data_IF_626516127623
#
_entry.id   IF_626516127623
#
_cell.length_a   1.000
_cell.length_b   1.000
_cell.length_c   1.000
_cell.angle_alpha   90.00
_cell.angle_beta   90.00
_cell.angle_gamma   90.00
#
_symmetry.space_group_name_H-M   'P 1'
#
loop_
_entity.id
_entity.type
_entity.pdbx_description
1 polymer ?
#
# COMPACT_ATOMS: atom_id res chain seq x y z
N UNK A 1 -7.63 4.64 4.34
CA UNK A 1 -7.91 4.49 2.88
C UNK A 1 -9.12 3.31 2.95
N UNK A 2 -10.35 3.21 2.71
CA UNK A 2 -10.62 2.13 2.67
C UNK A 2 -12.09 2.29 1.97
N UNK A 3 -12.37 1.55 0.35
CA UNK A 3 -13.97 1.73 -0.23
C UNK A 3 -14.40 1.06 -0.37
N UNK A 4 -14.16 -0.26 0.60
CA UNK A 4 -15.54 -0.97 0.99
C UNK A 4 -16.14 -0.42 2.13
N UNK A 5 -17.58 -0.15 1.96
CA UNK A 5 -18.43 0.74 2.68
C UNK A 5 -18.55 0.15 4.13
N UNK A 6 -18.62 -1.55 4.30
CA UNK A 6 -18.93 -1.98 5.56
C UNK A 6 -17.40 -2.35 6.02
N UNK A 7 -16.18 -2.40 5.39
CA UNK A 7 -14.87 -2.00 6.22
C UNK A 7 -14.67 -0.99 6.56
N UNK A 8 -15.56 0.54 6.03
CA UNK A 8 -15.26 1.81 6.38
C UNK A 8 -15.79 1.83 7.11
N UNK A 9 -17.26 1.26 7.78
CA UNK A 9 -17.61 1.42 9.13
C UNK A 9 -17.06 1.06 9.76
N UNK A 10 -16.35 -0.42 10.08
CA UNK A 10 -15.49 -1.08 11.42
C UNK A 10 -14.24 0.26 11.38
N UNK A 11 -14.11 0.57 9.83
CA UNK A 11 -12.63 1.48 10.61
C UNK A 11 -12.66 2.92 11.10
N UNK A 12 -13.79 3.70 10.64
CA UNK A 12 -14.46 4.41 11.87
C UNK A 12 -14.90 4.19 13.50
N UNK A 13 -15.07 3.08 13.79
CA UNK A 13 -15.18 2.29 14.83
C UNK A 13 -13.57 1.85 16.13
N UNK A 14 -12.96 1.50 14.89
CA UNK A 14 -11.66 0.97 15.76
C UNK A 14 -11.00 2.14 15.49
N UNK A 15 -10.81 3.23 14.56
CA UNK A 15 -10.07 4.37 14.76
C UNK A 15 -10.25 5.44 14.83
N UNK A 16 -10.80 5.77 15.36
CA UNK A 16 -11.68 6.91 16.13
C UNK A 16 -11.18 8.53 15.87
N UNK A 17 -9.35 8.31 15.95
CA UNK A 17 -8.79 9.30 15.82
C UNK A 17 -7.59 9.60 14.68
N UNK A 18 -8.33 8.63 13.61
CA UNK A 18 -7.69 8.78 12.50
C UNK A 18 -8.76 9.65 11.50
N UNK A 19 -8.29 9.86 10.42
CA UNK A 19 -8.48 10.34 9.21
C UNK A 19 -8.97 9.10 8.72
N UNK A 20 -10.13 9.28 8.26
CA UNK A 20 -10.42 7.53 7.83
C UNK A 20 -11.56 8.30 6.36
N UNK A 21 -10.82 7.76 5.20
CA UNK A 21 -11.35 8.27 4.20
C UNK A 21 -12.30 6.54 3.20
N UNK A 22 -13.44 7.09 2.69
CA UNK A 22 -14.23 6.16 1.93
C UNK A 22 -14.08 6.55 0.39
N UNK A 23 -12.73 5.89 0.03
CA UNK A 23 -12.14 6.13 -1.39
C UNK A 23 -11.22 4.91 -1.65
N UNK A 24 -11.21 4.41 -2.66
CA UNK A 24 -10.08 3.64 -3.50
C UNK A 24 -8.82 4.76 -3.77
N UNK A 25 -7.31 4.37 -4.09
CA UNK A 25 -6.38 4.50 -4.65
C UNK A 25 -5.67 3.91 -5.44
N UNK A 26 -5.68 4.82 -6.55
CA UNK A 26 -5.35 4.65 -8.24
C UNK A 26 -4.16 5.91 -8.80
N UNK A 27 -4.46 5.86 -10.03
CA UNK A 27 -3.40 6.82 -10.68
C UNK A 27 -4.16 7.74 -11.46
N UNK A 28 -5.36 8.23 -10.71
CA UNK A 28 -6.29 9.21 -11.49
C UNK A 28 -7.62 9.17 -10.69
N UNK A 29 -8.33 10.61 -10.62
CA UNK A 29 -9.56 10.51 -9.75
C UNK A 29 -11.01 9.82 -11.11
N UNK A 30 -11.16 9.49 -10.92
CA UNK A 30 -12.59 8.61 -10.95
C UNK A 30 -13.21 7.68 -10.28
N UNK A 31 -13.87 7.07 -11.37
CA UNK A 31 -14.72 5.92 -10.75
C UNK A 31 -14.01 3.93 -10.92
N UNK A 32 -13.70 3.05 -10.06
CA UNK A 32 -13.50 2.08 -10.41
C UNK A 32 -14.43 0.98 -10.48
N UNK A 33 -14.75 -0.15 -10.59
CA UNK A 33 -15.31 -1.79 -10.33
C UNK A 33 -14.48 -1.96 -9.61
N UNK A 34 -14.94 -2.86 -8.57
CA UNK A 34 -14.06 -3.95 -7.64
C UNK A 34 -14.88 -5.35 -7.45
N UNK A 35 -14.01 -6.55 -7.40
CA UNK A 35 -15.00 -7.64 -7.73
C UNK A 35 -14.91 -7.81 -6.10
N UNK A 36 -15.90 -8.65 -5.63
CA UNK A 36 -15.99 -8.90 -4.07
C UNK A 36 -15.88 -10.62 -4.36
N UNK A 37 -14.72 -11.33 -3.24
CA UNK A 37 -14.08 -11.81 -3.48
C UNK A 37 -14.28 -12.46 -2.08
N UNK A 38 -15.23 -13.14 -1.38
CA UNK A 38 -15.54 -13.51 -0.19
C UNK A 38 -15.30 -12.41 1.21
N UNK A 39 -14.08 -12.26 1.88
CA UNK A 39 -13.92 -11.02 3.12
C UNK A 39 -13.08 -10.23 2.51
N UNK A 40 -12.50 -10.50 1.02
CA UNK A 40 -11.87 -9.30 0.21
C UNK A 40 -12.47 -8.94 -1.13
N UNK A 41 -11.38 -8.10 -1.78
CA UNK A 41 -11.95 -7.38 -3.00
C UNK A 41 -10.82 -7.77 -4.04
N UNK A 42 -10.91 -7.48 -5.00
CA UNK A 42 -9.62 -7.78 -6.40
C UNK A 42 -9.96 -6.54 -7.39
N UNK A 43 -9.24 -5.81 -7.91
CA UNK A 43 -9.65 -5.05 -9.50
C UNK A 43 -9.54 -6.22 -10.70
N UNK A 44 -8.88 -7.72 -10.45
CA UNK A 44 -8.86 -8.47 -11.72
C UNK A 44 -10.00 -9.12 -11.62
N UNK A 45 -10.95 -9.38 -12.82
CA UNK A 45 -11.56 -10.24 -13.55
C UNK A 45 -11.18 -11.81 -13.48
N UNK A 46 -9.82 -11.58 -13.44
CA UNK A 46 -9.18 -13.63 -13.78
C UNK A 46 -9.55 -13.62 -12.34
N UNK A 47 -9.13 -13.07 -11.27
CA UNK A 47 -9.23 -13.82 -9.46
C UNK A 47 -10.82 -13.79 -9.38
N UNK A 48 -11.58 -12.93 -10.16
CA UNK A 48 -13.22 -12.92 -9.64
C UNK A 48 -13.82 -14.45 -10.19
N UNK A 49 -14.80 -15.05 -9.57
CA UNK A 49 -15.42 -15.85 -9.58
C UNK A 49 -16.34 -15.59 -10.74
N UNK A 50 -17.02 -16.71 -11.40
CA UNK A 50 -18.12 -15.90 -12.31
C UNK A 50 -19.13 -15.28 -11.91
N UNK A 51 -19.41 -15.43 -10.30
CA UNK A 51 -20.53 -14.81 -9.61
C UNK A 51 -20.12 -13.81 -8.87
N UNK A 52 -18.82 -13.05 -8.58
CA UNK A 52 -18.26 -12.06 -7.71
C UNK A 52 -19.33 -10.85 -8.23
N UNK A 53 -19.39 -10.53 -6.85
CA UNK A 53 -19.88 -8.98 -6.82
C UNK A 53 -19.63 -7.58 -7.11
N UNK A 54 -20.18 -7.48 -8.55
CA UNK A 54 -19.14 -6.14 -8.54
C UNK A 54 -19.77 -4.69 -7.87
N UNK A 55 -19.02 -3.64 -7.26
CA UNK A 55 -19.48 -2.86 -6.61
C UNK A 55 -18.42 -1.32 -7.00
N UNK A 56 -19.00 -0.03 -7.69
CA UNK A 56 -18.64 0.95 -8.07
C UNK A 56 -18.14 1.74 -6.62
N UNK A 57 -16.60 2.03 -6.56
CA UNK A 57 -15.95 2.81 -5.97
C UNK A 57 -16.01 4.28 -6.53
N UNK A 58 -15.49 5.35 -5.64
CA UNK A 58 -14.54 6.39 -5.69
C UNK A 58 -13.48 5.64 -6.02
N UNK A 59 -12.18 6.29 -7.05
CA UNK A 59 -10.92 6.52 -6.53
C UNK A 59 -10.11 8.22 -6.24
N UNK A 60 -9.36 8.14 -6.36
CA UNK A 60 -8.17 9.47 -6.39
C UNK A 60 -6.81 9.14 -6.48
N UNK A 61 -5.85 10.13 -6.82
CA UNK A 61 -4.38 9.42 -6.67
C UNK A 61 -4.40 9.97 -4.68
N UNK A 62 -2.96 9.19 -4.06
CA UNK A 62 -2.96 9.48 -3.54
C UNK A 62 -2.13 11.00 -3.16
N UNK A 63 -1.53 11.36 -3.93
CA UNK A 63 -0.85 12.57 -4.19
C UNK A 63 -2.04 14.01 -3.85
N UNK A 64 -3.34 13.75 -4.83
CA UNK A 64 -3.92 14.38 -4.45
C UNK A 64 -4.78 14.37 -2.86
N UNK A 65 -5.32 13.17 -2.84
CA UNK A 65 -5.75 12.69 -0.77
C UNK A 65 -4.65 13.88 -0.13
N UNK A 66 -3.46 13.55 -0.07
CA UNK A 66 -2.34 13.98 0.62
C UNK A 66 -2.06 15.54 0.77
N UNK A 67 -2.47 16.34 -0.86
CA UNK A 67 -2.41 17.42 -0.88
C UNK A 67 -4.19 18.15 0.05
N UNK A 68 -4.94 17.60 0.06
CA UNK A 68 -6.11 18.13 0.78
C UNK A 68 -6.17 17.65 1.97
N UNK A 69 -5.55 16.69 2.99
CA UNK A 69 -5.61 16.21 3.71
C UNK A 69 -4.52 16.68 5.07
N UNK A 70 -3.18 16.25 4.32
CA UNK A 70 -1.84 16.41 4.94
C UNK A 70 -1.65 17.46 5.24
N UNK A 71 -1.66 17.91 6.67
CA UNK A 71 -0.75 19.40 7.00
C UNK A 71 0.35 19.90 6.60
N UNK A 72 0.78 20.94 5.18
CA UNK A 72 1.63 21.57 4.97
C UNK A 72 2.79 21.51 5.88
N UNK A 73 3.56 20.19 5.20
CA UNK A 73 5.50 20.41 5.98
C UNK A 73 5.32 19.40 6.79
N UNK A 74 4.30 18.65 7.15
CA UNK A 74 4.03 17.01 7.78
C UNK A 74 4.64 15.81 7.29
N UNK A 75 5.81 15.71 7.75
CA UNK A 75 6.82 14.42 7.71
C UNK A 75 5.65 13.05 7.14
N UNK A 76 5.71 12.43 6.68
CA UNK A 76 5.31 10.90 6.53
C UNK A 76 5.75 9.82 6.76
N UNK A 77 5.71 9.78 7.80
CA UNK A 77 6.90 8.19 8.48
C UNK A 77 6.47 6.92 7.98
N UNK A 78 5.68 6.69 7.42
CA UNK A 78 5.19 5.53 7.22
C UNK A 78 4.09 5.49 6.08
N UNK A 79 3.80 4.92 4.98
CA UNK A 79 2.61 4.40 4.54
C UNK A 79 2.79 3.32 3.46
N UNK A 80 1.91 2.60 4.13
CA UNK A 80 1.04 1.67 3.37
C UNK A 80 0.46 1.37 2.18
N UNK A 81 0.90 0.58 1.25
CA UNK A 81 0.20 0.10 -0.07
C UNK A 81 -0.64 -1.05 0.00
N UNK A 82 -1.77 -1.27 0.19
CA UNK A 82 -1.99 -3.12 0.15
C UNK A 82 -3.94 -2.71 -0.40
N UNK A 83 -3.73 -2.32 -2.25
CA UNK A 83 -4.81 -2.23 -2.87
C UNK A 83 -5.40 -3.98 -3.57
N UNK A 84 -4.78 -4.94 -3.51
CA UNK A 84 -5.21 -5.93 -3.98
C UNK A 84 -5.22 -5.74 -5.54
N UNK A 85 -4.36 -5.68 -5.65
CA UNK A 85 -2.92 -6.02 -7.08
C UNK A 85 -3.18 -4.29 -8.24
N UNK A 86 -3.53 -2.91 -7.09
CA UNK A 86 -3.43 -2.06 -7.87
C UNK A 86 -2.28 -1.30 -7.35
N UNK A 87 -1.27 -1.91 -6.73
CA UNK A 87 0.00 -1.13 -6.39
C UNK A 87 0.80 -0.11 -7.20
N UNK A 88 0.60 -1.03 -8.52
CA UNK A 88 1.16 -0.33 -9.73
C UNK A 88 0.59 1.41 -9.94
N UNK A 89 -0.63 0.98 -9.97
CA UNK A 89 -1.53 2.17 -10.18
C UNK A 89 -1.48 3.37 -9.44
N UNK A 90 -1.22 3.13 -7.87
CA UNK A 90 -1.10 3.74 -6.72
C UNK A 90 0.55 4.57 -6.57
N UNK A 91 1.50 4.15 -7.44
CA UNK A 91 2.97 4.55 -7.43
C UNK A 91 2.64 5.15 -8.30
N UNK A 92 2.21 4.87 -9.69
CA UNK A 92 2.03 5.93 -11.00
C UNK A 92 1.45 6.95 -10.79
N UNK A 93 0.39 7.10 -9.76
CA UNK A 93 0.08 8.67 -9.89
C UNK A 93 0.21 9.15 -8.50
N UNK A 94 1.60 8.53 -8.07
CA UNK A 94 2.30 9.16 -6.81
C UNK A 94 3.02 10.51 -7.19
N UNK A 95 3.02 11.34 -6.14
CA UNK A 95 4.20 12.76 -6.38
C UNK A 95 5.11 12.72 -5.48
N UNK A 96 6.11 11.55 -5.97
CA UNK A 96 7.81 11.76 -5.18
C UNK A 96 8.12 12.86 -5.17
N UNK A 97 8.32 13.60 -5.61
CA UNK A 97 8.75 14.89 -5.33
C UNK A 97 8.31 15.97 -4.26
N UNK A 98 6.99 16.22 -3.86
CA UNK A 98 6.47 16.96 -2.75
C UNK A 98 5.98 15.66 -1.52
N UNK A 99 5.76 14.62 -2.03
CA UNK A 99 5.20 13.54 -0.75
C UNK A 99 6.18 12.78 -0.72
N UNK A 100 7.07 12.36 0.48
CA UNK A 100 8.19 11.38 0.13
C UNK A 100 7.67 10.81 1.78
N UNK A 101 7.02 9.84 1.82
CA UNK A 101 7.25 8.87 3.00
C UNK A 101 9.24 8.28 3.40
N UNK A 102 8.62 8.16 4.61
CA UNK A 102 10.69 7.54 5.07
C UNK A 102 10.65 6.20 4.91
N UNK A 103 9.32 5.54 4.80
CA UNK A 103 9.39 4.02 4.65
C UNK A 103 7.93 3.69 3.96
N UNK A 104 8.05 3.09 2.92
CA UNK A 104 7.09 2.66 2.00
C UNK A 104 6.98 1.04 2.61
N UNK A 105 5.77 0.39 3.02
CA UNK A 105 5.68 -1.01 3.33
C UNK A 105 4.32 -1.68 2.14
N UNK A 106 4.75 -2.46 1.01
CA UNK A 106 3.83 -2.33 0.00
C UNK A 106 3.64 -3.99 -0.55
N UNK A 107 2.37 -4.28 -0.18
CA UNK A 107 1.96 -5.93 -0.57
C UNK A 107 2.98 -6.05 -1.94
N UNK A 108 3.31 -7.40 -2.14
CA UNK A 108 4.27 -7.70 -3.49
C UNK A 108 3.92 -9.28 -4.17
N UNK A 109 2.65 -9.71 -3.69
CA UNK A 109 2.23 -11.07 -4.41
C UNK A 109 1.06 -10.42 -4.99
N UNK A 110 0.55 -11.11 -5.60
CA UNK A 110 -0.51 -11.42 -6.58
C UNK A 110 -1.71 -11.61 -5.34
N UNK A 111 -2.78 -10.84 -5.49
CA UNK A 111 -3.73 -10.60 -4.56
C UNK A 111 -4.53 -12.41 -4.53
N UNK A 112 -4.23 -12.88 -3.21
CA UNK A 112 -5.08 -14.23 -2.29
C UNK A 112 -4.24 -15.36 -2.58
N UNK A 113 -2.59 -14.98 -3.02
CA UNK A 113 -1.49 -15.99 -3.51
C UNK A 113 -0.43 -15.37 -2.87
N UNK A 114 0.47 -16.14 -2.97
CA UNK A 114 2.00 -16.15 -2.52
C UNK A 114 2.78 -16.00 -3.96
N UNK A 115 2.68 -15.73 -4.72
CA UNK A 115 3.28 -15.41 -5.95
C UNK A 115 3.99 -14.08 -5.99
N UNK A 116 5.15 -13.09 -6.16
CA UNK A 116 5.57 -12.78 -6.15
C UNK A 116 5.35 -11.54 -7.69
N UNK A 117 4.74 -10.30 -7.16
CA UNK A 117 4.26 -9.43 -8.04
C UNK A 117 4.86 -7.83 -8.27
N UNK A 118 6.05 -7.94 -7.45
CA UNK A 118 6.64 -6.63 -7.25
C UNK A 118 7.56 -6.21 -8.51
N UNK A 119 7.71 -6.73 -9.40
CA UNK A 119 8.75 -6.87 -10.34
C UNK A 119 8.25 -5.65 -11.23
N UNK A 120 6.47 -5.84 -11.33
CA UNK A 120 5.82 -4.82 -11.83
C UNK A 120 5.88 -3.04 -11.47
N UNK A 121 6.28 -2.82 -10.37
CA UNK A 121 6.14 -1.75 -9.71
C UNK A 121 7.35 -1.09 -9.35
N UNK A 122 8.41 -2.34 -8.83
CA UNK A 122 9.27 -1.88 -7.85
C UNK A 122 10.32 -0.80 -8.73
N UNK A 123 10.31 -0.67 -9.86
CA UNK A 123 11.62 0.33 -10.50
C UNK A 123 11.08 1.74 -10.16
N UNK A 124 9.48 1.74 -10.13
CA UNK A 124 8.92 3.23 -9.76
C UNK A 124 9.88 3.44 -8.43
N UNK A 125 9.98 2.96 -7.31
CA UNK A 125 10.09 3.20 -6.00
C UNK A 125 12.15 3.26 -6.16
N UNK A 126 12.70 2.99 -7.47
CA UNK A 126 13.91 2.69 -7.16
C UNK A 126 14.69 3.89 -8.11
N UNK A 127 13.92 4.11 -8.62
CA UNK A 127 13.92 5.38 -9.90
C UNK A 127 13.65 6.60 -8.84
N UNK A 128 12.73 6.60 -8.19
CA UNK A 128 12.59 7.93 -7.38
C UNK A 128 13.18 8.19 -5.89
N UNK A 129 14.71 7.24 -5.98
CA UNK A 129 15.48 7.19 -4.62
C UNK A 129 14.92 6.64 -3.47
N UNK A 130 14.58 5.18 -3.40
CA UNK A 130 13.82 4.40 -2.38
C UNK A 130 14.54 3.23 -2.87
N UNK A 131 15.27 2.67 -1.50
CA UNK A 131 15.89 1.27 -1.87
C UNK A 131 15.27 0.28 -0.78
N UNK A 132 15.17 -1.44 -1.60
CA UNK A 132 14.56 -2.40 -1.03
C UNK A 132 15.07 -2.43 0.65
N UNK A 133 14.27 -2.24 1.78
CA UNK A 133 15.20 -2.55 2.87
C UNK A 133 15.27 -4.16 3.09
N UNK A 134 14.16 -4.59 3.04
CA UNK A 134 13.66 -6.17 3.54
C UNK A 134 12.28 -6.30 3.25
N UNK A 135 12.09 -7.99 3.48
CA UNK A 135 10.93 -8.57 2.83
C UNK A 135 10.24 -9.24 4.28
N UNK A 136 8.88 -9.09 4.65
CA UNK A 136 8.18 -9.81 5.77
C UNK A 136 7.00 -10.26 5.33
N UNK A 137 6.38 -11.71 5.55
CA UNK A 137 5.47 -12.24 4.80
C UNK A 137 5.31 -11.75 3.03
N UNK A 138 4.20 -11.05 2.91
CA UNK A 138 3.80 -10.59 1.51
C UNK A 138 4.02 -9.16 1.20
N UNK A 139 4.41 -8.82 2.36
CA UNK A 139 5.20 -7.08 2.45
C UNK A 139 6.54 -6.84 1.67
N UNK A 140 6.64 -6.20 1.34
CA UNK A 140 8.06 -5.52 0.98
C UNK A 140 8.33 -4.24 1.54
N UNK A 141 9.34 -3.54 1.89
CA UNK A 141 9.64 -2.87 2.62
C UNK A 141 11.17 -2.02 1.83
N UNK A 142 10.84 -0.48 1.45
CA UNK A 142 11.17 0.48 0.67
C UNK A 142 11.84 1.86 1.69
N UNK A 143 12.68 1.88 1.94
CA UNK A 143 13.36 3.19 2.57
C UNK A 143 13.70 4.67 1.67
N UNK A 144 13.37 5.80 1.97
CA UNK A 144 14.07 6.57 0.99
C UNK A 144 15.40 7.10 1.81
N UNK A 145 16.25 6.84 0.36
CA UNK A 145 17.89 6.99 0.48
C UNK A 145 18.46 8.54 0.72
N UNK A 146 17.25 9.38 0.87
CA UNK A 146 18.09 10.37 1.32
C UNK A 146 17.87 11.02 2.67
N UNK A 147 17.37 9.92 3.75
CA UNK A 147 17.09 10.32 5.23
C UNK A 147 18.71 9.55 5.79
N UNK A 148 19.36 10.03 6.02
CA UNK A 148 20.70 9.68 6.91
C UNK A 148 20.26 8.51 7.91
N UNK A 149 21.02 7.58 8.16
CA UNK A 149 21.77 6.45 9.18
C UNK A 149 19.62 5.57 9.20
N UNK A 150 19.31 5.54 7.85
CA UNK A 150 18.11 5.11 8.07
C UNK A 150 18.17 3.69 7.47
N UNK A 151 19.05 3.45 6.41
CA UNK A 151 19.61 2.30 5.83
C UNK A 151 20.58 1.31 7.28
N UNK A 152 21.22 1.91 7.84
CA UNK A 152 21.64 1.38 8.98
C UNK A 152 21.01 0.92 10.23
N UNK A 153 19.51 1.67 10.13
CA UNK A 153 18.81 0.92 11.38
C UNK A 153 17.70 -0.28 10.68
N UNK A 154 18.15 0.13 9.24
CA UNK A 154 17.17 -1.43 8.95
C UNK A 154 18.37 -2.74 8.57
N UNK A 155 19.24 -2.09 8.43
CA UNK A 155 20.27 -3.13 8.34
C UNK A 155 20.04 -4.66 9.14
N UNK A 156 19.86 -4.58 10.31
CA UNK A 156 19.72 -5.31 11.28
C UNK A 156 18.66 -6.12 11.36
N UNK A 157 16.92 -5.47 11.05
CA UNK A 157 16.31 -6.08 10.70
C UNK A 157 15.78 -7.73 10.45
N UNK A 158 16.71 -8.06 9.46
CA UNK A 158 16.48 -9.56 8.74
C UNK A 158 16.91 -9.60 9.49
N UNK A 159 18.04 -9.74 10.83
CA UNK A 159 18.77 -10.95 11.65
C UNK A 159 18.00 -11.12 12.37
N UNK A 160 16.73 -9.83 13.22
CA UNK A 160 15.79 -9.98 14.14
C UNK A 160 15.02 -10.77 13.76
N UNK A 161 14.32 -10.60 12.51
CA UNK A 161 13.06 -11.34 11.82
C UNK A 161 13.51 -12.85 11.64
N UNK A 162 15.05 -13.21 11.50
CA UNK A 162 15.30 -14.64 11.21
C UNK A 162 15.26 -15.21 12.83
N UNK A 163 15.39 -14.79 13.16
CA UNK A 163 15.47 -15.17 15.23
C UNK A 163 14.49 -15.10 15.85
N UNK A 164 13.13 -14.60 15.54
CA UNK A 164 12.23 -14.75 15.62
C UNK A 164 11.72 -15.99 15.24
N UNK A 165 11.77 -16.29 13.77
CA UNK A 165 11.12 -17.25 12.87
C UNK A 165 11.95 -18.74 13.64
N UNK A 166 12.93 -18.34 14.10
CA UNK A 166 13.78 -19.87 14.63
C UNK A 166 13.19 -20.01 15.59
N UNK A 167 12.52 -18.99 16.55
CA UNK A 167 12.64 -19.37 18.40
C UNK A 167 10.43 -19.37 18.38
N UNK A 168 10.00 -19.39 17.11
CA UNK A 168 8.26 -19.56 16.83
C UNK A 168 8.18 -20.80 16.37
N UNK A 169 9.22 -21.91 15.78
CA UNK A 169 9.02 -23.10 15.08
C UNK A 169 8.97 -24.64 16.24
#
# INVERSE_FOLDING_TARGET
MEPLPDKYELLLKERKNDLNLQIGVGNQEGNLSLFLMGTGSTLSKAYGRKKAKKINIKINTLSNILKKYLPKKKKIHFCKIDVEGGEKNVLLGYDFKNYRPEVFCIESTVPGTRIPCHDLWEDILLKNNYSFAFKYEINRYYIDNRIEGLKERFSQINKYINLYKLLNR
#
